data_IF_804147891499
#
_entry.id   IF_804147891499
#
_cell.length_a   1.000
_cell.length_b   1.000
_cell.length_c   1.000
_cell.angle_alpha   90.00
_cell.angle_beta   90.00
_cell.angle_gamma   90.00
#
_symmetry.space_group_name_H-M   'P 1'
#
loop_
_entity.id
_entity.type
_entity.pdbx_description
1 polymer ?
#
# COMPACT_ATOMS: atom_id res chain seq x y z
N UNK A 1 -12.25 -73.72 18.91
CA UNK A 1 -12.16 -72.90 17.66
C UNK A 1 -12.31 -71.94 18.60
N UNK A 2 -11.39 -70.79 19.14
CA UNK A 2 -11.51 -70.50 20.40
C UNK A 2 -10.86 -69.02 20.46
N UNK A 3 -11.63 -68.20 21.20
CA UNK A 3 -11.44 -67.35 21.70
C UNK A 3 -10.23 -66.49 21.32
N UNK A 4 -9.01 -66.42 21.01
CA UNK A 4 -7.80 -65.86 20.65
C UNK A 4 -8.13 -65.20 18.81
N UNK A 5 -9.14 -65.48 17.94
CA UNK A 5 -9.73 -65.24 16.94
C UNK A 5 -10.43 -63.94 17.01
N UNK A 6 -11.44 -64.18 18.18
CA UNK A 6 -11.99 -63.25 18.35
C UNK A 6 -11.56 -61.64 19.30
N UNK A 7 -10.94 -62.02 19.74
CA UNK A 7 -9.96 -61.40 20.69
C UNK A 7 -9.09 -60.49 19.63
N UNK A 8 -8.18 -61.05 18.72
CA UNK A 8 -7.00 -60.84 17.60
C UNK A 8 -7.95 -59.65 16.40
N UNK A 9 -9.74 -59.83 16.18
CA UNK A 9 -10.18 -59.20 15.59
C UNK A 9 -10.65 -57.84 16.34
N UNK A 10 -11.02 -57.88 17.39
CA UNK A 10 -11.37 -56.58 18.48
C UNK A 10 -10.18 -56.05 18.68
N UNK A 11 -9.06 -56.42 18.91
CA UNK A 11 -7.86 -55.87 19.25
C UNK A 11 -7.54 -54.99 17.64
N UNK A 12 -7.81 -55.75 16.52
CA UNK A 12 -7.11 -55.04 15.14
C UNK A 12 -8.38 -53.59 15.04
N UNK A 13 -9.46 -53.69 15.62
CA UNK A 13 -10.53 -52.52 15.32
C UNK A 13 -10.33 -51.61 15.94
N UNK A 14 -9.64 -52.05 17.82
CA UNK A 14 -9.69 -50.65 18.89
C UNK A 14 -8.55 -50.30 17.93
N UNK A 15 -7.17 -51.07 17.87
CA UNK A 15 -6.05 -50.62 17.45
C UNK A 15 -5.90 -49.42 16.19
N UNK A 16 -6.82 -50.46 15.18
CA UNK A 16 -7.22 -49.42 13.97
C UNK A 16 -8.04 -48.01 13.99
N UNK A 17 -9.01 -48.41 15.02
CA UNK A 17 -9.43 -47.07 15.11
C UNK A 17 -8.58 -45.97 16.32
N UNK A 18 -7.78 -46.22 16.98
CA UNK A 18 -6.78 -45.48 18.02
C UNK A 18 -6.08 -44.91 17.00
N UNK A 19 -5.65 -46.05 16.13
CA UNK A 19 -4.49 -45.77 15.19
C UNK A 19 -5.01 -44.22 14.20
N UNK A 20 -6.28 -44.58 13.38
CA UNK A 20 -6.81 -44.09 12.81
C UNK A 20 -6.82 -41.99 13.55
N UNK A 21 -7.71 -42.50 14.96
CA UNK A 21 -8.31 -41.51 15.28
C UNK A 21 -6.70 -40.34 15.74
N UNK A 22 -5.28 -40.95 16.50
CA UNK A 22 -4.13 -40.60 16.52
C UNK A 22 -3.60 -39.81 15.49
N UNK A 23 -3.72 -40.74 14.35
CA UNK A 23 -3.57 -39.83 12.88
C UNK A 23 -3.90 -38.69 12.88
N UNK A 24 -5.72 -38.39 12.96
CA UNK A 24 -6.25 -36.85 12.70
C UNK A 24 -6.04 -36.29 13.43
N UNK A 25 -5.67 -36.64 14.78
CA UNK A 25 -5.10 -35.57 16.23
C UNK A 25 -4.40 -35.38 15.66
N UNK A 26 -3.27 -35.59 15.19
CA UNK A 26 -1.64 -35.38 15.11
C UNK A 26 -1.33 -34.29 13.71
N UNK A 27 -2.17 -35.17 13.06
CA UNK A 27 -2.70 -33.97 11.69
C UNK A 27 -3.23 -32.62 11.55
N UNK A 28 -3.88 -32.92 12.40
CA UNK A 28 -5.20 -31.50 13.08
C UNK A 28 -4.27 -30.47 13.45
N UNK A 29 -3.79 -31.47 15.10
CA UNK A 29 -2.49 -30.24 15.58
C UNK A 29 -1.47 -29.56 14.80
N UNK A 30 -0.87 -30.21 13.99
CA UNK A 30 0.33 -30.12 12.81
C UNK A 30 -0.24 -28.70 11.99
N UNK A 31 -1.38 -28.88 11.47
CA UNK A 31 -2.45 -28.07 10.56
C UNK A 31 -2.68 -26.56 11.50
N UNK A 32 -3.30 -26.92 12.83
CA UNK A 32 -3.15 -25.67 13.72
C UNK A 32 -1.79 -24.82 13.85
N UNK A 33 -0.51 -25.67 14.35
CA UNK A 33 0.74 -25.14 14.04
C UNK A 33 0.90 -24.72 12.90
N UNK A 34 0.64 -25.20 11.97
CA UNK A 34 1.28 -24.17 10.73
C UNK A 34 0.20 -22.95 10.62
N UNK A 35 -0.86 -22.89 10.66
CA UNK A 35 -1.74 -21.93 10.70
C UNK A 35 -1.12 -21.00 11.39
N UNK A 36 -0.82 -20.98 12.82
CA UNK A 36 -0.81 -19.90 14.08
C UNK A 36 0.78 -19.22 13.02
N UNK A 37 1.61 -20.23 12.72
CA UNK A 37 3.20 -19.84 12.13
C UNK A 37 2.57 -19.15 10.87
N UNK A 38 1.39 -18.94 10.07
CA UNK A 38 1.02 -18.63 8.90
C UNK A 38 0.69 -16.88 9.52
N UNK A 39 -0.25 -17.37 10.59
CA UNK A 39 -0.89 -15.86 11.24
C UNK A 39 0.05 -14.61 11.92
N UNK A 40 1.13 -15.79 12.24
CA UNK A 40 2.65 -14.89 13.16
C UNK A 40 3.64 -14.24 12.16
N UNK A 41 3.47 -14.68 11.09
CA UNK A 41 4.40 -14.55 9.86
C UNK A 41 3.47 -13.15 8.86
N UNK A 42 2.61 -13.11 9.10
CA UNK A 42 1.31 -12.54 7.93
C UNK A 42 1.35 -11.28 8.92
N UNK A 43 0.85 -11.39 10.23
CA UNK A 43 1.25 -10.47 11.55
C UNK A 43 2.27 -9.44 11.15
N UNK A 44 3.82 -10.26 11.01
CA UNK A 44 4.99 -9.44 10.73
C UNK A 44 5.37 -8.68 9.70
N UNK A 45 4.55 -9.34 8.69
CA UNK A 45 4.79 -8.90 7.19
C UNK A 45 4.02 -7.48 7.20
N UNK A 46 2.53 -7.61 7.65
CA UNK A 46 2.07 -6.65 7.83
C UNK A 46 2.42 -5.33 8.59
N UNK A 47 3.34 -5.41 9.76
CA UNK A 47 3.52 -4.52 10.57
C UNK A 47 4.45 -4.06 10.08
N UNK A 48 5.48 -4.46 9.74
CA UNK A 48 6.49 -4.27 8.88
C UNK A 48 6.80 -3.34 7.82
N UNK A 49 5.54 -3.93 6.72
CA UNK A 49 5.16 -2.91 5.77
C UNK A 49 4.64 -1.68 6.38
N UNK A 50 3.54 -1.75 6.89
CA UNK A 50 3.49 -0.58 7.96
C UNK A 50 4.05 0.52 8.47
N UNK A 51 4.79 -0.17 9.27
CA UNK A 51 6.03 0.69 9.75
C UNK A 51 7.24 1.22 8.92
N UNK A 52 7.10 0.56 7.89
CA UNK A 52 7.88 1.30 6.39
C UNK A 52 6.91 2.52 6.00
N UNK A 53 5.73 2.20 6.18
CA UNK A 53 5.01 3.14 5.02
C UNK A 53 4.71 4.75 5.92
N UNK A 54 5.05 4.59 7.34
CA UNK A 54 4.96 5.79 8.57
C UNK A 54 5.88 6.20 7.99
N UNK A 55 7.59 6.12 7.76
CA UNK A 55 8.75 6.54 7.39
C UNK A 55 8.08 7.02 6.31
N UNK A 56 7.92 6.63 5.23
CA UNK A 56 7.34 6.92 3.95
C UNK A 56 6.40 8.43 3.59
N UNK A 57 5.56 8.42 4.46
CA UNK A 57 4.78 8.90 4.41
C UNK A 57 5.47 10.55 5.22
N UNK A 58 6.37 10.56 6.24
CA UNK A 58 6.99 11.46 6.70
C UNK A 58 7.77 12.38 5.36
N UNK A 59 8.62 11.67 4.78
CA UNK A 59 9.44 11.31 4.16
C UNK A 59 8.96 12.90 3.03
N UNK A 60 7.69 11.70 2.27
CA UNK A 60 6.94 12.81 1.32
C UNK A 60 6.42 14.36 1.45
N UNK A 61 6.01 14.41 2.73
CA UNK A 61 5.22 15.72 3.40
C UNK A 61 6.48 16.30 3.67
N UNK A 62 7.57 16.30 3.86
CA UNK A 62 8.97 16.66 4.06
C UNK A 62 9.49 17.22 2.59
N UNK A 63 9.75 16.29 2.03
CA UNK A 63 9.94 16.63 0.65
C UNK A 63 9.13 17.50 -0.37
N UNK A 64 7.78 17.97 0.35
CA UNK A 64 6.64 18.41 -0.39
C UNK A 64 6.89 20.10 0.01
N UNK A 65 6.98 19.85 1.95
CA UNK A 65 7.67 21.58 2.17
C UNK A 65 9.03 21.57 1.81
N UNK A 66 9.63 21.05 1.79
CA UNK A 66 11.21 21.73 1.90
C UNK A 66 11.33 22.33 -0.17
N UNK A 67 10.73 21.41 -1.00
CA UNK A 67 10.67 21.77 -2.05
C UNK A 67 9.65 21.99 -3.20
N UNK A 68 8.86 21.37 -2.84
CA UNK A 68 7.09 21.69 -3.49
C UNK A 68 7.19 20.21 -4.73
N UNK A 69 8.09 19.18 -4.33
CA UNK A 69 7.98 18.32 -5.27
C UNK A 69 8.00 16.66 -4.51
N UNK A 70 7.15 16.17 -5.02
CA UNK A 70 7.27 14.80 -4.60
C UNK A 70 7.83 14.24 -5.52
N UNK A 71 8.84 13.13 -4.70
CA UNK A 71 9.66 12.17 -5.70
C UNK A 71 8.98 10.95 -6.24
N UNK A 72 8.97 10.28 -7.27
CA UNK A 72 8.40 9.61 -7.26
C UNK A 72 8.89 8.46 -7.02
N UNK A 73 10.44 7.91 -7.15
CA UNK A 73 10.93 6.73 -6.29
C UNK A 73 10.06 6.90 -4.73
N UNK A 74 10.19 8.03 -4.17
CA UNK A 74 8.80 7.28 -2.86
C UNK A 74 7.96 7.19 -3.06
N UNK A 75 7.08 7.44 -4.14
CA UNK A 75 5.20 6.93 -4.21
C UNK A 75 5.63 5.63 -4.79
N UNK A 76 6.77 5.30 -5.30
CA UNK A 76 6.76 3.87 -5.93
C UNK A 76 7.01 2.80 -4.29
N UNK A 77 7.99 3.13 -3.31
CA UNK A 77 8.41 2.92 -1.85
C UNK A 77 7.41 2.57 -1.47
N UNK A 78 6.22 3.49 -1.65
CA UNK A 78 4.96 3.12 -1.17
C UNK A 78 4.20 2.28 -1.43
N UNK A 79 4.05 2.40 -2.94
CA UNK A 79 3.31 1.42 -3.94
C UNK A 79 3.79 0.13 -3.62
N UNK A 80 5.03 -0.46 -3.93
CA UNK A 80 5.83 -1.60 -3.30
C UNK A 80 5.54 -2.27 -2.40
N UNK A 81 5.82 -1.34 -0.86
CA UNK A 81 5.18 -1.25 0.27
C UNK A 81 3.40 -2.34 0.33
N UNK A 82 2.83 -1.59 -0.57
CA UNK A 82 1.56 -2.20 -0.22
C UNK A 82 1.35 -3.40 -0.96
N UNK A 83 2.32 -4.28 -1.93
CA UNK A 83 2.38 -5.27 -2.50
C UNK A 83 2.27 -6.60 -1.50
N UNK A 84 3.23 -6.35 -0.05
CA UNK A 84 2.69 -7.35 0.80
C UNK A 84 1.16 -7.47 1.16
N UNK A 85 0.82 -6.97 1.22
CA UNK A 85 -0.62 -7.09 1.24
C UNK A 85 -1.59 -7.12 0.38
N UNK A 86 -1.40 -6.93 -0.86
CA UNK A 86 -2.07 -7.39 -2.20
C UNK A 86 -1.83 -9.01 -2.69
N UNK A 87 -0.47 -9.51 -2.51
CA UNK A 87 -0.14 -10.70 -2.35
C UNK A 87 -0.73 -11.43 -1.59
N UNK A 88 -0.79 -11.37 0.02
CA UNK A 88 -1.42 -11.94 1.18
C UNK A 88 -3.13 -11.46 1.43
N UNK A 89 -3.80 -10.52 0.44
CA UNK A 89 -4.85 -10.50 0.76
C UNK A 89 -6.45 -11.45 1.46
N UNK A 90 -5.82 -12.82 0.63
CA UNK A 90 -6.59 -13.75 1.11
C UNK A 90 -6.25 -14.71 2.44
N UNK A 91 -5.11 -14.14 2.51
CA UNK A 91 -4.51 -14.90 3.84
C UNK A 91 -5.26 -13.93 4.92
N UNK A 92 -5.66 -12.66 4.48
CA UNK A 92 -6.33 -11.91 5.91
C UNK A 92 -7.52 -12.26 6.55
N UNK A 93 -7.88 -13.42 5.87
CA UNK A 93 -9.62 -13.86 7.01
C UNK A 93 -9.19 -14.94 8.11
N UNK A 94 -7.70 -15.19 8.16
CA UNK A 94 -7.17 -15.68 9.07
C UNK A 94 -7.22 -15.26 10.43
N UNK A 95 -7.23 -13.60 10.45
CA UNK A 95 -7.51 -12.78 11.54
C UNK A 95 -9.04 -13.11 11.77
N UNK A 96 -9.32 -13.15 13.14
CA UNK A 96 -10.69 -13.51 13.87
C UNK A 96 -11.59 -12.32 14.23
N UNK A 97 -11.01 -11.37 14.05
CA UNK A 97 -11.10 -9.56 14.26
C UNK A 97 -11.94 -9.29 12.97
N UNK A 98 -13.40 -9.30 12.84
CA UNK A 98 -13.81 -8.72 11.51
C UNK A 98 -13.70 -7.06 11.58
N UNK A 99 -13.69 -6.45 12.49
CA UNK A 99 -13.00 -4.68 12.52
C UNK A 99 -11.99 -4.74 11.83
N UNK A 100 -11.05 -5.46 12.48
CA UNK A 100 -9.66 -5.36 11.91
C UNK A 100 -9.46 -5.68 10.79
N UNK A 101 -9.65 -6.52 10.20
CA UNK A 101 -9.68 -7.01 8.92
C UNK A 101 -10.38 -6.06 8.20
N UNK A 102 -11.54 -5.38 8.37
CA UNK A 102 -12.09 -4.35 7.66
C UNK A 102 -10.61 -2.94 7.15
N UNK A 103 -10.54 -2.51 8.81
CA UNK A 103 -9.61 -1.78 8.82
C UNK A 103 -8.72 -2.10 7.87
N UNK A 104 -7.81 -3.46 7.79
CA UNK A 104 -6.71 -3.00 7.11
C UNK A 104 -6.91 -3.27 5.60
N UNK A 105 -8.22 -3.71 5.18
CA UNK A 105 -8.77 -3.50 3.68
C UNK A 105 -8.81 -2.44 3.27
N UNK A 106 -9.70 -1.22 3.72
CA UNK A 106 -9.82 0.03 3.91
C UNK A 106 -8.37 0.67 3.60
N UNK A 107 -7.94 0.64 4.49
CA UNK A 107 -6.25 1.41 4.86
C UNK A 107 -5.57 1.19 3.29
N UNK A 108 -5.64 -0.29 3.55
CA UNK A 108 -4.37 -0.54 2.01
C UNK A 108 -5.00 0.17 0.48
N UNK A 109 -6.70 0.26 0.64
CA UNK A 109 -7.65 0.48 -0.98
C UNK A 109 -7.07 2.15 -0.72
N UNK A 110 -8.01 2.88 0.50
CA UNK A 110 -7.84 4.01 0.08
C UNK A 110 -6.46 5.10 0.25
N UNK A 111 -5.68 4.41 1.14
CA UNK A 111 -3.91 5.07 0.81
C UNK A 111 -3.40 4.55 -0.50
N UNK A 112 -3.57 3.61 -1.24
CA UNK A 112 -2.99 3.02 -2.37
C UNK A 112 -3.59 4.10 -3.81
N UNK A 113 -4.88 3.95 -3.56
CA UNK A 113 -6.07 5.17 -4.34
C UNK A 113 -5.17 6.73 -4.22
N UNK A 114 -4.92 7.01 -2.96
CA UNK A 114 -4.68 8.83 -2.52
C UNK A 114 -2.87 8.99 -3.22
N UNK A 115 -2.51 7.78 -3.02
CA UNK A 115 -0.95 7.65 -3.89
C UNK A 115 -0.77 7.91 -5.26
N UNK A 116 -1.90 6.90 -5.64
CA UNK A 116 -2.00 6.93 -7.27
C UNK A 116 -2.20 8.51 -7.56
N UNK A 117 -3.44 8.96 -6.82
CA UNK A 117 -3.75 10.52 -7.19
C UNK A 117 -2.80 11.47 -6.84
N UNK A 118 -1.61 11.57 -6.04
CA UNK A 118 -0.73 12.10 -5.53
C UNK A 118 0.52 12.52 -7.12
N UNK A 119 0.73 10.63 -7.61
CA UNK A 119 1.72 10.64 -8.51
C UNK A 119 1.01 11.66 -9.73
N UNK A 120 -0.65 10.99 -9.76
CA UNK A 120 -1.04 11.77 -11.01
C UNK A 120 -0.72 13.26 -11.12
N UNK A 121 -1.18 14.12 -9.57
CA UNK A 121 -1.40 15.10 -9.96
C UNK A 121 0.19 15.83 -10.32
N UNK A 122 1.54 15.26 -9.60
CA UNK A 122 2.34 15.41 -9.71
C UNK A 122 2.70 15.00 -10.99
N UNK A 123 2.71 14.82 -11.76
CA UNK A 123 2.83 13.80 -13.25
C UNK A 123 2.35 14.95 -14.20
N UNK A 124 0.91 15.34 -13.66
CA UNK A 124 0.26 16.60 -14.73
C UNK A 124 0.45 17.72 -14.40
N UNK A 125 1.25 17.85 -12.91
CA UNK A 125 2.23 19.49 -13.06
C UNK A 125 3.66 19.53 -14.08
N UNK A 126 4.42 18.13 -14.25
CA UNK A 126 5.29 17.93 -15.03
C UNK A 126 4.98 18.27 -16.26
N UNK A 127 3.82 17.49 -16.86
CA UNK A 127 3.60 17.96 -18.03
C UNK A 127 3.05 18.99 -18.19
N UNK A 128 2.68 20.16 -17.56
CA UNK A 128 2.12 21.63 -17.94
C UNK A 128 3.65 22.22 -18.13
N UNK A 129 4.42 22.21 -17.12
CA UNK A 129 6.07 22.60 -16.96
C UNK A 129 6.81 22.28 -18.13
N UNK A 130 6.64 21.66 -19.02
CA UNK A 130 7.23 20.93 -19.97
C UNK A 130 6.61 21.49 -21.40
N UNK A 131 5.43 21.49 -21.36
CA UNK A 131 4.29 21.95 -22.39
C UNK A 131 4.85 23.46 -22.46
N UNK A 132 4.92 24.34 -21.66
CA UNK A 132 5.19 25.91 -21.04
C UNK A 132 6.42 25.97 -21.99
N UNK A 133 7.55 25.06 -21.35
CA UNK A 133 8.92 25.10 -21.94
C UNK A 133 9.36 25.27 -23.32
N UNK A 134 8.42 24.14 -23.82
CA UNK A 134 8.27 24.19 -25.58
C UNK A 134 8.10 25.04 -26.15
N UNK A 135 6.58 25.74 -25.97
CA UNK A 135 6.41 26.81 -26.23
C UNK A 135 6.96 27.80 -26.17
N UNK A 136 7.84 28.16 -25.06
CA UNK A 136 8.77 29.25 -24.88
C UNK A 136 9.82 29.31 -25.72
N UNK A 137 11.07 27.96 -26.11
CA UNK A 137 11.60 27.38 -26.79
C UNK A 137 11.12 28.01 -28.47
N UNK A 138 9.46 27.39 -28.75
CA UNK A 138 8.86 27.98 -29.87
C UNK A 138 9.09 29.61 -30.36
N UNK A 139 8.74 29.98 -29.23
CA UNK A 139 8.80 31.60 -29.98
C UNK A 139 9.99 32.26 -29.35
N UNK A 140 10.88 32.03 -28.93
CA UNK A 140 12.17 32.42 -29.09
C UNK A 140 12.36 31.82 -30.35
N UNK A 141 12.25 30.82 -30.99
CA UNK A 141 13.35 30.29 -31.93
C UNK A 141 12.51 31.21 -33.29
N UNK A 142 11.57 31.40 -33.37
CA UNK A 142 10.29 32.00 -33.90
C UNK A 142 11.44 34.36 -33.88
N UNK A 143 11.25 34.56 -32.76
CA UNK A 143 11.66 35.87 -32.36
C UNK A 143 13.31 35.86 -31.64
N UNK A 144 14.18 35.58 -32.40
CA UNK A 144 15.40 35.65 -31.41
C UNK A 144 16.19 36.82 -31.13
N UNK A 145 15.13 37.88 -30.92
CA UNK A 145 15.59 38.95 -30.37
C UNK A 145 14.75 39.41 -29.11
N UNK A 146 13.79 38.21 -29.24
CA UNK A 146 12.36 38.40 -27.69
C UNK A 146 13.79 38.13 -26.42
N UNK A 147 13.31 38.25 -25.20
CA UNK A 147 13.51 37.85 -23.56
C UNK A 147 12.69 36.71 -23.26
N UNK A 148 13.95 36.06 -22.28
CA UNK A 148 13.28 34.72 -22.02
C UNK A 148 11.63 35.31 -21.12
N UNK A 149 11.85 36.69 -20.29
CA UNK A 149 10.40 37.03 -19.58
C UNK A 149 9.31 36.93 -20.45
N UNK A 150 9.86 37.89 -21.58
CA UNK A 150 8.17 38.05 -22.83
C UNK A 150 8.51 36.69 -23.29
N UNK A 151 8.95 36.14 -23.86
CA UNK A 151 8.74 34.75 -24.30
C UNK A 151 7.67 33.82 -23.55
N UNK A 152 8.04 33.90 -22.20
CA UNK A 152 7.27 33.21 -21.17
C UNK A 152 5.82 33.69 -20.82
N UNK A 153 5.69 35.19 -21.16
CA UNK A 153 4.83 35.75 -20.68
C UNK A 153 3.97 35.42 -22.03
N UNK A 154 4.49 35.56 -23.47
CA UNK A 154 4.07 34.85 -24.15
C UNK A 154 3.22 33.96 -24.31
N UNK A 155 3.90 32.85 -24.00
CA UNK A 155 3.20 31.85 -23.65
C UNK A 155 2.40 31.37 -22.87
N UNK A 156 2.47 31.86 -21.61
CA UNK A 156 1.13 32.39 -20.58
C UNK A 156 -0.02 32.52 -21.72
N UNK A 157 -0.06 33.81 -22.16
CA UNK A 157 -1.17 34.39 -23.04
C UNK A 157 -1.75 33.18 -23.28
N UNK A 158 -1.05 31.86 -24.29
CA UNK A 158 -1.73 30.97 -25.09
C UNK A 158 -2.35 29.98 -24.19
N UNK A 159 -1.91 29.73 -22.69
CA UNK A 159 -1.64 28.73 -22.32
C UNK A 159 -2.78 29.10 -21.05
N UNK A 160 -3.71 29.75 -21.18
CA UNK A 160 -4.59 30.30 -20.07
C UNK A 160 -5.30 29.49 -19.02
N UNK A 161 -5.79 27.76 -20.09
CA UNK A 161 -6.57 27.06 -19.25
C UNK A 161 -5.05 25.91 -18.34
N UNK A 162 -4.13 25.86 -19.06
CA UNK A 162 -3.20 25.16 -18.78
C UNK A 162 -2.82 25.76 -17.13
N UNK A 163 -2.45 26.91 -17.42
CA UNK A 163 -1.99 27.56 -16.26
C UNK A 163 -2.81 28.23 -15.28
N UNK A 164 -3.90 28.24 -15.61
CA UNK A 164 -5.24 27.74 -14.58
C UNK A 164 -5.58 26.38 -13.47
N UNK A 165 -5.08 25.62 -14.64
CA UNK A 165 -5.28 24.14 -14.43
C UNK A 165 -3.46 23.96 -13.27
N UNK A 166 -2.27 24.52 -13.89
CA UNK A 166 -1.23 24.61 -13.25
C UNK A 166 -1.43 25.62 -11.56
N UNK A 167 -2.22 26.39 -11.70
CA UNK A 167 -2.07 27.01 -10.22
C UNK A 167 -3.03 26.27 -9.15
N UNK A 168 -3.87 26.04 -9.77
CA UNK A 168 -4.81 24.40 -8.78
C UNK A 168 -4.31 23.22 -8.48
N UNK A 169 -3.56 22.95 -9.01
CA UNK A 169 -2.33 22.01 -9.08
C UNK A 169 -1.65 22.30 -7.62
N UNK A 170 -0.39 22.94 -8.35
CA UNK A 170 0.20 23.75 -6.87
C UNK A 170 -0.28 24.50 -6.00
N UNK A 171 -1.72 25.19 -5.69
CA UNK A 171 -2.03 25.50 -4.51
C UNK A 171 -3.07 25.02 -3.64
N UNK A 172 -4.06 23.66 -4.79
CA UNK A 172 -4.89 23.42 -3.90
C UNK A 172 -4.66 21.54 -3.81
N UNK A 173 -4.85 21.10 -5.17
CA UNK A 173 -4.67 19.60 -5.55
C UNK A 173 -3.53 18.56 -4.94
N UNK A 174 -2.14 19.47 -4.87
CA UNK A 174 -0.78 18.86 -4.58
C UNK A 174 -0.99 19.12 -2.75
N UNK A 175 -1.16 20.20 -2.10
CA UNK A 175 -1.11 20.33 -0.75
C UNK A 175 -2.25 19.69 -0.25
N UNK A 176 -3.45 19.12 -0.39
CA UNK A 176 -4.48 18.40 -0.56
C UNK A 176 -4.50 16.94 -0.35
N UNK A 177 -3.64 16.19 -1.48
CA UNK A 177 -3.16 15.30 -1.42
C UNK A 177 -2.12 14.57 -0.36
N UNK A 178 -0.98 15.64 -0.12
CA UNK A 178 -0.06 15.19 0.68
C UNK A 178 -0.34 15.79 1.88
N UNK A 179 -1.49 16.50 2.47
CA UNK A 179 -2.28 16.18 3.97
C UNK A 179 -2.91 14.95 3.76
N UNK A 180 -3.78 14.59 2.52
CA UNK A 180 -4.34 13.16 2.72
C UNK A 180 -3.36 12.28 3.21
N UNK A 181 -2.47 11.79 2.81
CA UNK A 181 -1.76 10.78 2.89
C UNK A 181 -0.87 10.73 4.23
N UNK A 182 -0.93 11.92 5.32
CA UNK A 182 -0.71 12.00 6.82
C UNK A 182 -1.76 11.37 7.25
N UNK A 183 -2.63 11.31 7.43
CA UNK A 183 -4.06 10.99 7.57
C UNK A 183 -4.37 9.36 7.85
N UNK A 184 -3.22 8.74 6.96
CA UNK A 184 -3.48 7.14 7.08
C UNK A 184 -2.21 6.66 8.27
N UNK A 185 -1.51 7.88 8.62
CA UNK A 185 -0.52 7.42 9.49
C UNK A 185 -1.27 6.94 10.99
N UNK A 186 -2.19 7.69 11.50
CA UNK A 186 -2.73 7.28 12.55
C UNK A 186 -3.43 5.90 12.33
N UNK A 187 -3.65 5.59 11.37
CA UNK A 187 -4.71 4.41 10.92
C UNK A 187 -3.73 3.34 11.18
N UNK A 188 -2.53 3.59 10.39
CA UNK A 188 -1.61 2.45 10.31
C UNK A 188 -1.27 1.91 12.11
N UNK A 189 -0.80 3.42 12.90
CA UNK A 189 -0.06 3.15 13.93
C UNK A 189 -1.16 2.14 14.48
N UNK A 190 -2.75 2.74 14.17
CA UNK A 190 -3.72 1.37 15.30
C UNK A 190 -3.79 0.42 14.82
N UNK A 191 -3.67 0.14 13.55
CA UNK A 191 -3.88 -1.46 12.94
C UNK A 191 -2.41 -1.88 13.78
N UNK A 192 -0.79 -1.56 13.55
CA UNK A 192 -0.12 -2.27 14.35
C UNK A 192 -0.43 -2.35 15.76
N UNK A 193 -0.94 -1.41 16.04
CA UNK A 193 -0.87 -1.65 17.55
C UNK A 193 -2.18 -3.25 17.86
N UNK A 194 -3.29 -3.26 17.38
CA UNK A 194 -4.13 -4.29 17.80
C UNK A 194 -3.48 -5.46 16.93
N UNK A 195 -1.90 -5.36 15.75
CA UNK A 195 -1.94 -6.55 14.93
C UNK A 195 -0.85 -6.92 16.17
N UNK A 196 -0.34 -5.98 16.57
CA UNK A 196 0.93 -6.51 18.03
C UNK A 196 0.22 -7.22 19.31
N UNK A 197 -0.96 -6.98 19.33
CA UNK A 197 -2.05 -7.20 20.59
C UNK A 197 -2.55 -8.75 20.40
N UNK A 198 -2.45 -9.52 19.02
CA UNK A 198 -2.91 -10.69 18.53
C UNK A 198 -1.67 -11.62 18.14
N UNK A 199 -0.71 -11.22 18.95
CA UNK A 199 0.95 -11.89 19.03
C UNK A 199 1.34 -12.70 20.36
#
# INVERSE_FOLDING_TARGET
MDDQFWGQIVAATIGGAIAAGTGWFIDWRRESRKFDKARALLITGICDDLQHSLVLFDKVSDEYQKTRIIYFATLNELKESRHVYQNNKDWITVFDDGDLRKQIFKYYLQSNDAISMLEFNQRRKYELENKHNELVTKIKSENKTMSDEDAGRQALSYMVKENNEYMDLNNVRLPESVAKLREFKATAENIIVKLKNMQ
#
